data_IF_734778134702
#
_entry.id   IF_734778134702
#
_cell.length_a   1.000
_cell.length_b   1.000
_cell.length_c   1.000
_cell.angle_alpha   90.00
_cell.angle_beta   90.00
_cell.angle_gamma   90.00
#
_symmetry.space_group_name_H-M   'P 1'
#
loop_
_entity.id
_entity.type
_entity.pdbx_description
1 polymer ?
#
# COMPACT_ATOMS: atom_id res chain seq x y z
N UNK A 1 11.44 -1.05 9.19
CA UNK A 1 10.76 -0.50 8.22
C UNK A 1 9.48 -0.67 7.20
N UNK A 2 8.85 -0.59 7.31
CA UNK A 2 7.43 -0.94 6.37
C UNK A 2 6.85 0.21 5.97
N UNK A 3 5.61 0.27 4.76
CA UNK A 3 5.31 1.01 4.12
C UNK A 3 3.67 0.89 4.14
N UNK A 4 2.99 1.72 4.65
CA UNK A 4 1.25 1.19 5.18
C UNK A 4 0.73 2.19 3.94
N UNK A 5 -0.35 1.27 3.67
CA UNK A 5 -1.31 2.21 2.48
C UNK A 5 -2.02 3.37 2.68
N UNK A 6 -2.85 2.69 4.00
CA UNK A 6 -3.58 3.80 4.35
C UNK A 6 -3.55 5.28 5.21
N UNK A 7 -2.40 4.30 5.92
CA UNK A 7 -1.75 5.24 6.88
C UNK A 7 -1.12 6.53 6.56
N UNK A 8 -0.49 6.03 5.04
CA UNK A 8 0.42 7.27 4.25
C UNK A 8 -1.24 8.13 3.61
N UNK A 9 -1.96 7.66 3.01
CA UNK A 9 -2.70 8.39 2.58
C UNK A 9 -3.92 9.14 3.93
N UNK A 10 -4.07 9.00 4.79
CA UNK A 10 -4.67 9.19 5.78
C UNK A 10 -3.56 10.87 6.52
N UNK A 11 -2.18 10.62 6.32
CA UNK A 11 -1.11 11.15 6.42
C UNK A 11 -1.57 12.24 5.29
N UNK A 12 -1.35 11.91 4.50
CA UNK A 12 -1.61 12.84 3.25
C UNK A 12 -2.74 13.60 3.29
N UNK A 13 -4.14 13.43 3.62
CA UNK A 13 -4.97 14.14 3.59
C UNK A 13 -4.90 15.18 4.90
N UNK A 14 -4.30 14.76 6.14
CA UNK A 14 -4.40 15.29 6.75
C UNK A 14 -3.23 16.47 6.73
N UNK A 15 -1.83 16.18 6.04
CA UNK A 15 -1.07 17.27 5.52
C UNK A 15 -0.88 17.80 4.36
N UNK A 16 -2.12 17.57 3.83
CA UNK A 16 -2.65 18.62 2.11
C UNK A 16 -2.80 20.06 1.75
N UNK A 17 -3.27 21.16 3.19
CA UNK A 17 -3.00 22.10 2.93
C UNK A 17 -1.85 22.53 3.03
N UNK A 18 -0.91 22.51 3.78
CA UNK A 18 0.57 22.75 4.24
C UNK A 18 2.07 21.56 2.96
N UNK A 19 1.55 20.65 3.10
CA UNK A 19 2.20 20.17 1.88
C UNK A 19 1.86 19.30 0.80
N UNK A 20 1.04 19.64 -0.19
CA UNK A 20 -0.03 18.86 -1.28
C UNK A 20 1.20 18.18 -2.15
N UNK A 21 2.45 18.61 -2.18
CA UNK A 21 3.79 17.38 -2.70
C UNK A 21 3.84 16.04 -1.85
N UNK A 22 3.67 15.87 -0.46
CA UNK A 22 3.99 14.86 0.21
C UNK A 22 2.85 13.75 -0.11
N UNK A 23 1.14 14.56 -0.79
CA UNK A 23 0.15 13.99 -0.77
C UNK A 23 0.36 12.50 -2.17
N UNK A 24 0.84 13.87 -3.53
CA UNK A 24 0.81 13.64 -4.65
C UNK A 24 2.18 12.46 -4.39
N UNK A 25 3.42 12.63 -3.88
CA UNK A 25 4.39 11.30 -3.72
C UNK A 25 3.63 9.74 -3.35
N UNK A 26 2.79 10.20 -2.40
CA UNK A 26 1.93 9.29 -2.21
C UNK A 26 0.95 8.49 -2.92
N UNK A 27 0.72 9.13 -3.53
CA UNK A 27 -0.05 8.34 -4.74
C UNK A 27 0.30 7.83 -5.69
N UNK A 28 1.60 8.54 -5.88
CA UNK A 28 2.55 8.15 -7.03
C UNK A 28 3.14 6.63 -6.82
N UNK A 29 3.93 6.71 -5.68
CA UNK A 29 3.91 5.20 -5.14
C UNK A 29 3.02 4.37 -4.90
N UNK A 30 1.70 4.09 -4.28
CA UNK A 30 0.42 3.51 -4.03
C UNK A 30 -0.13 2.89 -5.42
N UNK A 31 -0.19 3.90 -6.09
CA UNK A 31 -0.34 3.92 -7.50
C UNK A 31 0.54 2.61 -8.22
N UNK A 32 2.05 3.11 -8.21
CA UNK A 32 2.89 1.62 -8.74
C UNK A 32 3.09 0.27 -8.07
N UNK A 33 2.08 0.38 -7.23
CA UNK A 33 1.94 -0.69 -6.69
C UNK A 33 0.81 -1.48 -6.31
N UNK A 34 -0.10 -0.68 -7.12
CA UNK A 34 -1.91 -0.86 -6.73
C UNK A 34 -1.71 -2.48 -7.65
N UNK A 35 -2.55 -3.17 -6.80
CA UNK A 35 -2.60 -4.60 -7.38
C UNK A 35 -3.97 -4.47 -8.75
N UNK A 36 -2.91 -5.34 -9.53
CA UNK A 36 -3.49 -5.14 -11.67
C UNK A 36 -4.02 -7.00 -11.68
N UNK A 37 -3.99 -7.52 -10.44
CA UNK A 37 -4.23 -9.13 -10.29
C UNK A 37 -4.73 -9.74 -9.11
N UNK A 38 -5.23 -10.78 -9.41
CA UNK A 38 -6.27 -11.47 -8.38
C UNK A 38 -4.59 -12.29 -7.54
N UNK A 39 -4.70 -12.67 -6.20
CA UNK A 39 -3.41 -13.19 -5.76
C UNK A 39 -4.22 -13.41 -4.52
N UNK A 40 -4.55 -15.07 -4.26
CA UNK A 40 -4.97 -15.40 -2.64
C UNK A 40 -4.35 -15.22 -1.66
N UNK A 41 -3.07 -15.09 -1.67
CA UNK A 41 -2.25 -15.85 -0.71
C UNK A 41 -1.75 -13.70 -0.20
N UNK A 42 -1.82 -12.96 -1.29
CA UNK A 42 -1.51 -11.68 -0.83
C UNK A 42 -2.96 -10.62 -0.40
N UNK A 43 -3.97 -11.38 -0.57
CA UNK A 43 -5.51 -11.09 -0.66
C UNK A 43 -5.36 -9.38 -1.70
N UNK A 44 -4.89 -9.96 -2.87
CA UNK A 44 -4.93 -8.91 -3.85
C UNK A 44 -5.94 -9.16 -4.84
N UNK A 45 -6.66 -8.17 -5.05
CA UNK A 45 -7.56 -7.98 -5.98
C UNK A 45 -7.56 -6.55 -6.95
N UNK A 46 -7.52 -6.88 -8.57
CA UNK A 46 -7.81 -5.20 -9.19
C UNK A 46 -7.90 -4.47 -8.51
N UNK A 47 -7.34 -3.54 -8.71
CA UNK A 47 -7.52 -2.23 -7.55
C UNK A 47 -7.29 -1.57 -6.76
N UNK A 48 -7.19 -3.07 -6.05
CA UNK A 48 -6.56 -2.82 -3.95
C UNK A 48 -5.25 -2.13 -4.11
N UNK A 49 -5.39 -1.02 -3.02
CA UNK A 49 -4.27 -0.48 -2.45
C UNK A 49 -3.38 -1.34 -1.31
N UNK A 50 -2.20 -1.46 -1.47
CA UNK A 50 -1.74 -2.21 -0.63
C UNK A 50 -2.11 -1.94 1.14
N UNK A 51 -2.05 -3.25 1.63
CA UNK A 51 -2.02 -2.97 3.49
C UNK A 51 -0.79 -2.65 3.49
N UNK A 52 0.36 -3.36 3.38
CA UNK A 52 1.85 -3.05 4.11
C UNK A 52 2.38 -4.04 3.17
N UNK A 53 4.26 -2.96 2.84
CA UNK A 53 5.06 -3.33 2.37
C UNK A 53 6.39 -3.87 3.23
N UNK A 54 6.89 -5.11 3.30
CA UNK A 54 8.48 -5.30 3.74
C UNK A 54 9.49 -5.77 3.24
N UNK A 55 10.49 -4.80 3.49
CA UNK A 55 12.10 -5.67 2.78
C UNK A 55 12.18 -6.39 3.87
N UNK A 56 12.20 -7.65 4.03
CA UNK A 56 13.43 -8.53 4.75
C UNK A 56 13.21 -9.96 4.72
N UNK A 57 14.05 -10.89 5.06
CA UNK A 57 14.32 -11.78 4.56
C UNK A 57 12.49 -13.10 4.17
N UNK A 58 12.04 -13.31 5.54
CA UNK A 58 10.46 -13.85 5.37
C UNK A 58 9.70 -13.45 3.70
N UNK A 59 9.89 -12.59 3.90
CA UNK A 59 8.99 -11.38 2.76
C UNK A 59 9.66 -12.15 1.41
N UNK A 60 11.08 -12.01 1.20
CA UNK A 60 12.03 -12.48 0.07
C UNK A 60 11.63 -13.50 -0.12
N UNK A 61 11.43 -14.96 0.99
CA UNK A 61 11.25 -15.78 0.62
C UNK A 61 10.03 -16.35 0.70
N UNK A 62 8.89 -15.70 0.60
CA UNK A 62 7.70 -15.60 0.37
C UNK A 62 6.69 -16.83 1.73
N UNK A 63 7.43 -16.29 2.83
CA UNK A 63 7.23 -17.14 3.84
C UNK A 63 5.86 -15.88 4.52
N UNK A 64 6.06 -14.70 4.19
CA UNK A 64 5.14 -13.72 4.57
C UNK A 64 4.45 -13.67 3.34
N UNK A 65 3.11 -12.67 3.19
CA UNK A 65 2.88 -12.37 1.84
C UNK A 65 2.79 -10.82 1.73
N UNK A 66 4.12 -9.87 2.62
CA UNK A 66 4.01 -8.43 2.23
C UNK A 66 5.11 -8.30 1.44
N UNK A 67 4.90 -8.86 0.40
CA UNK A 67 5.68 -8.03 -1.13
C UNK A 67 4.90 -7.88 -2.22
N UNK A 68 3.86 -6.70 -2.14
CA UNK A 68 2.78 -5.91 -1.24
C UNK A 68 2.08 -6.79 -0.92
N UNK A 69 1.03 -6.69 0.64
CA UNK A 69 -0.18 -7.67 1.61
C UNK A 69 -1.04 -6.84 0.96
N UNK A 70 -2.33 -7.30 0.36
CA UNK A 70 -3.65 -6.55 0.58
C UNK A 70 -4.14 -6.39 1.12
N UNK A 71 -4.09 -6.83 2.54
CA UNK A 71 -5.24 -7.51 3.30
C UNK A 71 -6.07 -5.89 3.86
N UNK A 72 -6.50 -5.09 3.28
CA UNK A 72 -6.82 -3.83 3.86
C UNK A 72 -8.24 -3.75 3.46
N UNK A 73 -9.57 -3.21 3.69
CA UNK A 73 -10.76 -3.52 3.06
C UNK A 73 -10.85 -1.80 2.90
N UNK A 74 -10.68 -1.20 3.80
CA UNK A 74 -10.57 0.57 4.00
C UNK A 74 -9.33 1.62 2.93
N UNK A 75 -8.06 0.99 2.71
CA UNK A 75 -7.24 1.46 1.84
C UNK A 75 -7.80 1.89 0.53
N UNK A 76 -8.31 1.99 -0.47
CA UNK A 76 -8.48 1.39 -1.91
C UNK A 76 -10.07 2.56 -1.85
N UNK A 77 -10.83 3.01 -1.40
CA UNK A 77 -12.04 3.78 -1.43
C UNK A 77 -11.16 5.16 -1.14
N UNK A 78 -10.30 5.53 -0.22
CA UNK A 78 -9.52 6.77 0.11
C UNK A 78 -9.12 7.21 -0.61
#
# INVERSE_FOLDING_TARGET
>A
MALFGRDSLIASLQTALVHPGFARAVLDVLGSVQATERDDYRDAEPGKIMHELRRGELAKLKLIPHTPYYGTADATPL
#
